data_IF_425772031457
#
_entry.id   IF_425772031457
#
_cell.length_a   1.000
_cell.length_b   1.000
_cell.length_c   1.000
_cell.angle_alpha   90.00
_cell.angle_beta   90.00
_cell.angle_gamma   90.00
#
_symmetry.space_group_name_H-M   'P 1'
#
loop_
_entity.id
_entity.type
_entity.pdbx_description
1 polymer ?
#
# COMPACT_ATOMS: atom_id res chain seq x y z
N UNK A 1 66.13 -19.57 -13.19
CA UNK A 1 65.45 -19.14 -11.90
C UNK A 1 64.30 -17.78 -11.55
N UNK A 2 63.21 -18.34 -12.01
CA UNK A 2 62.28 -17.59 -12.40
C UNK A 2 61.05 -17.55 -10.66
N UNK A 3 61.21 -16.50 -10.10
CA UNK A 3 60.18 -16.79 -8.79
C UNK A 3 58.91 -15.91 -9.55
N UNK A 4 58.11 -16.73 -8.81
CA UNK A 4 56.82 -16.56 -9.20
C UNK A 4 55.94 -15.60 -7.94
N UNK A 5 55.27 -14.44 -7.75
CA UNK A 5 55.48 -13.62 -6.79
C UNK A 5 53.55 -14.53 -6.90
N UNK A 6 53.07 -15.20 -5.90
CA UNK A 6 51.55 -15.31 -5.71
C UNK A 6 50.83 -13.73 -4.78
N UNK A 7 50.06 -13.44 -5.50
CA UNK A 7 49.01 -12.12 -5.42
C UNK A 7 48.22 -13.28 -4.59
N UNK A 8 48.16 -12.82 -3.13
CA UNK A 8 46.80 -13.31 -2.50
C UNK A 8 45.72 -12.39 -2.68
N UNK A 9 45.12 -12.41 -3.40
CA UNK A 9 43.21 -11.60 -2.91
C UNK A 9 42.59 -12.12 -1.26
N UNK A 10 42.91 -11.27 -0.54
CA UNK A 10 41.81 -11.25 0.36
C UNK A 10 40.54 -10.62 0.14
N UNK A 11 39.99 -11.27 -0.13
CA UNK A 11 38.40 -11.21 -0.07
C UNK A 11 37.53 -10.72 0.82
N UNK A 12 38.07 -9.59 1.30
CA UNK A 12 37.01 -9.12 2.39
C UNK A 12 35.22 -9.25 2.38
N UNK A 13 34.51 -10.27 2.52
CA UNK A 13 33.28 -10.59 2.62
C UNK A 13 33.30 -9.89 3.66
N UNK A 14 32.26 -8.59 3.32
CA UNK A 14 31.92 -8.04 3.92
C UNK A 14 30.49 -8.58 4.58
N UNK A 15 29.89 -8.87 6.10
CA UNK A 15 29.24 -9.40 6.69
C UNK A 15 27.67 -9.25 6.28
N UNK A 16 27.55 -10.36 5.76
CA UNK A 16 25.67 -10.06 4.80
C UNK A 16 25.48 -9.58 6.17
N UNK A 17 24.64 -8.53 6.60
CA UNK A 17 23.76 -7.96 7.39
C UNK A 17 22.71 -9.38 7.05
N UNK A 18 22.74 -10.18 8.70
CA UNK A 18 21.18 -11.16 8.23
C UNK A 18 19.84 -10.25 8.20
N UNK A 19 19.45 -10.24 6.63
CA UNK A 19 17.95 -9.76 6.73
C UNK A 19 17.18 -10.46 7.30
N UNK A 20 16.87 -9.70 8.14
CA UNK A 20 15.70 -10.13 9.47
C UNK A 20 14.34 -10.71 8.80
N UNK A 21 14.32 -12.17 8.68
CA UNK A 21 13.21 -12.97 8.07
C UNK A 21 11.97 -12.44 8.27
N UNK A 22 11.33 -11.37 8.32
CA UNK A 22 10.38 -10.95 9.08
C UNK A 22 8.91 -11.70 8.38
N UNK A 23 9.34 -12.48 7.03
CA UNK A 23 8.10 -13.45 6.75
C UNK A 23 8.29 -14.76 7.54
N UNK A 24 9.47 -15.12 7.99
CA UNK A 24 9.32 -16.15 8.95
C UNK A 24 8.37 -16.30 9.76
N UNK A 25 8.41 -15.03 10.48
CA UNK A 25 7.18 -14.46 11.41
C UNK A 25 5.80 -14.07 11.39
N UNK A 26 5.60 -14.69 10.32
CA UNK A 26 4.25 -14.27 9.95
C UNK A 26 2.99 -15.19 10.47
N UNK A 27 1.85 -14.97 10.90
CA UNK A 27 0.69 -16.01 10.75
C UNK A 27 -0.24 -15.89 9.53
N UNK A 28 -0.20 -16.64 8.92
CA UNK A 28 -1.44 -16.20 7.20
C UNK A 28 -2.65 -16.66 7.95
N UNK A 29 -3.60 -16.17 7.28
CA UNK A 29 -5.03 -16.47 7.49
C UNK A 29 -6.12 -16.33 7.03
N UNK A 30 -7.36 -16.41 6.53
CA UNK A 30 -8.41 -16.47 5.21
C UNK A 30 -9.63 -16.22 6.35
N UNK A 31 -10.18 -14.81 6.34
CA UNK A 31 -11.38 -15.04 6.73
C UNK A 31 -12.70 -15.19 5.33
N UNK A 32 -13.89 -15.87 5.27
CA UNK A 32 -14.54 -15.86 4.47
C UNK A 32 -16.02 -15.29 4.76
N UNK A 33 -16.25 -14.10 3.68
CA UNK A 33 -17.49 -13.24 4.44
C UNK A 33 -18.90 -13.77 3.51
N UNK A 34 -19.40 -14.35 3.83
CA UNK A 34 -20.86 -14.87 3.31
C UNK A 34 -21.96 -13.79 2.52
N UNK A 35 -22.27 -14.00 1.33
CA UNK A 35 -23.09 -12.97 0.68
C UNK A 35 -22.79 -11.56 0.74
N UNK A 36 -21.42 -11.27 0.69
CA UNK A 36 -20.85 -10.14 0.48
C UNK A 36 -21.28 -9.16 -0.69
N UNK A 37 -22.58 -7.98 -0.09
CA UNK A 37 -23.33 -7.22 -0.97
C UNK A 37 -22.17 -5.71 -1.10
N UNK A 38 -21.84 -5.48 -2.43
CA UNK A 38 -20.99 -4.89 -3.30
C UNK A 38 -22.34 -3.31 -3.59
N UNK A 39 -21.34 -2.37 -3.33
CA UNK A 39 -22.33 -0.58 -3.62
C UNK A 39 -23.32 -0.56 -5.10
N UNK A 40 -22.17 -1.41 -5.53
CA UNK A 40 -22.75 -1.33 -7.34
C UNK A 40 -23.85 -2.57 -7.76
N UNK A 41 -24.75 -3.08 -6.54
CA UNK A 41 -25.78 -3.93 -6.37
C UNK A 41 -25.53 -5.56 -6.58
N UNK A 42 -24.24 -5.93 -7.06
CA UNK A 42 -23.98 -7.07 -7.45
C UNK A 42 -23.53 -7.96 -6.10
N UNK A 43 -23.87 -9.20 -6.17
CA UNK A 43 -23.38 -9.69 -4.87
C UNK A 43 -22.17 -10.92 -4.58
N UNK A 44 -21.32 -11.25 -4.24
CA UNK A 44 -20.43 -12.63 -3.93
C UNK A 44 -21.03 -13.12 -3.18
N UNK A 45 -21.90 -14.69 -3.64
CA UNK A 45 -22.33 -15.84 -2.61
C UNK A 45 -20.89 -16.08 -1.41
N UNK A 46 -19.87 -15.69 -1.25
CA UNK A 46 -18.61 -15.78 -1.05
C UNK A 46 -17.03 -15.12 -1.16
N UNK A 47 -17.14 -13.94 -0.80
CA UNK A 47 -15.70 -13.74 -0.42
C UNK A 47 -14.64 -13.93 0.19
N UNK A 48 -13.65 -14.31 0.31
CA UNK A 48 -12.45 -14.46 0.78
C UNK A 48 -11.40 -13.61 1.12
N UNK A 49 -11.32 -12.92 2.11
CA UNK A 49 -10.11 -12.55 2.65
C UNK A 49 -8.73 -12.86 3.48
N UNK A 50 -7.49 -12.59 2.48
CA UNK A 50 -6.64 -13.00 2.58
C UNK A 50 -5.46 -11.97 4.34
N UNK A 51 -5.19 -12.42 4.93
CA UNK A 51 -4.42 -11.36 6.08
C UNK A 51 -3.33 -12.21 6.51
N UNK A 52 -1.67 -11.65 6.92
CA UNK A 52 -0.92 -11.84 7.41
C UNK A 52 -0.57 -11.26 8.81
N UNK A 53 -0.45 -11.48 9.97
CA UNK A 53 -0.37 -10.64 11.20
C UNK A 53 1.05 -11.07 12.07
N UNK A 54 1.55 -9.98 12.64
CA UNK A 54 2.33 -9.94 13.48
C UNK A 54 2.49 -9.68 14.80
N UNK A 55 2.71 -10.71 15.63
CA UNK A 55 3.05 -10.24 16.92
C UNK A 55 1.55 -10.89 17.65
N UNK A 56 0.93 -10.82 19.21
CA UNK A 56 0.13 -11.70 19.51
C UNK A 56 -0.84 -10.36 19.81
N UNK A 57 -2.32 -10.85 19.64
CA UNK A 57 -3.04 -10.16 20.35
C UNK A 57 -3.86 -9.92 21.72
N UNK A 58 -3.73 -8.90 22.44
CA UNK A 58 -3.71 -8.58 23.89
C UNK A 58 -5.09 -8.05 23.77
N UNK A 59 -6.15 -8.89 25.05
CA UNK A 59 -7.72 -8.66 24.91
C UNK A 59 -7.59 -8.37 26.34
N UNK A 60 -8.55 -6.49 26.45
CA UNK A 60 -9.01 -6.41 27.46
C UNK A 60 -10.01 -7.21 28.63
N UNK A 61 -10.01 -6.53 29.43
CA UNK A 61 -11.27 -7.26 29.95
C UNK A 61 -12.37 -7.39 29.76
N UNK A 62 -13.08 -6.82 28.09
CA UNK A 62 -14.23 -7.17 27.90
C UNK A 62 -14.09 -8.72 27.32
N UNK A 63 -13.04 -8.76 27.01
CA UNK A 63 -12.69 -9.72 25.55
C UNK A 63 -12.10 -9.16 24.26
N UNK A 64 -12.27 -8.31 23.94
CA UNK A 64 -11.63 -7.13 22.59
C UNK A 64 -10.60 -7.24 22.50
N UNK A 65 -9.69 -7.35 21.87
CA UNK A 65 -8.66 -7.09 21.37
C UNK A 65 -8.08 -5.42 20.81
N UNK A 66 -7.22 -5.20 21.95
CA UNK A 66 -6.36 -3.56 21.94
C UNK A 66 -5.57 -3.31 21.53
N UNK A 67 -4.57 -3.65 21.45
CA UNK A 67 -3.47 -3.41 20.71
C UNK A 67 -3.58 -3.75 19.05
N UNK A 68 -4.61 -3.73 18.57
CA UNK A 68 -4.58 -4.19 17.15
C UNK A 68 -4.20 -3.27 16.30
N UNK A 69 -2.84 -2.93 15.30
CA UNK A 69 -2.77 -1.99 14.39
C UNK A 69 -2.81 -2.83 12.96
N UNK A 70 -3.61 -2.54 12.12
CA UNK A 70 -4.04 -2.58 11.07
C UNK A 70 -3.19 -1.80 9.82
N UNK A 71 -2.32 -2.15 8.78
CA UNK A 71 -1.86 -1.58 7.76
C UNK A 71 -2.16 -1.70 6.41
N UNK A 72 -2.57 -1.05 5.40
CA UNK A 72 -3.28 -1.11 4.85
C UNK A 72 -2.50 -0.76 2.90
N UNK A 73 -2.15 -1.94 2.46
CA UNK A 73 -1.22 -1.58 1.33
C UNK A 73 -1.48 -0.62 0.06
N UNK A 74 -0.87 -0.26 -0.77
CA UNK A 74 -1.23 0.60 -2.16
C UNK A 74 -1.71 -0.73 -3.45
N UNK A 75 -2.39 0.32 -4.40
CA UNK A 75 -2.78 -0.35 -5.54
C UNK A 75 -2.14 -1.60 -6.48
N UNK A 76 -2.09 -2.42 -6.44
CA UNK A 76 -1.16 -3.81 -7.19
C UNK A 76 -0.32 -4.27 -5.83
N UNK A 77 -0.51 -4.08 -5.01
CA UNK A 77 0.22 -4.48 -3.62
C UNK A 77 -0.22 -5.41 -2.86
N UNK A 78 0.12 -6.03 -1.75
CA UNK A 78 -0.18 -6.63 -0.92
C UNK A 78 0.40 -6.52 0.87
N UNK A 79 -0.58 -7.44 1.76
CA UNK A 79 0.31 -6.59 3.20
C UNK A 79 1.79 -7.75 3.09
N UNK A 80 2.38 -8.13 2.14
CA UNK A 80 3.83 -8.49 2.30
C UNK A 80 4.41 -7.13 1.92
N UNK A 81 3.94 -6.07 1.48
CA UNK A 81 4.72 -4.78 0.96
C UNK A 81 5.44 -4.46 2.26
N UNK A 82 4.74 -4.61 3.18
CA UNK A 82 5.72 -4.05 4.55
C UNK A 82 6.03 -4.85 5.11
N UNK A 83 7.02 -5.63 4.46
CA UNK A 83 7.85 -6.49 5.05
C UNK A 83 9.12 -6.59 4.59
N UNK A 84 9.19 -5.12 3.87
CA UNK A 84 10.39 -4.95 3.08
C UNK A 84 11.27 -4.22 4.14
N UNK A 85 12.99 -4.66 4.11
CA UNK A 85 13.70 -4.43 5.32
C UNK A 85 13.76 -2.83 5.69
N UNK A 86 13.16 -1.72 5.04
CA UNK A 86 13.08 -0.24 5.06
C UNK A 86 12.07 0.14 5.89
N UNK A 87 11.08 -0.67 5.73
CA UNK A 87 9.60 -0.44 6.64
C UNK A 87 9.36 -1.22 7.82
N UNK A 88 9.96 -2.44 7.45
CA UNK A 88 9.94 -3.69 9.15
C UNK A 88 10.93 -3.32 9.95
N UNK A 89 12.49 -3.60 9.34
CA UNK A 89 13.66 -2.94 10.37
C UNK A 89 13.00 -1.88 10.78
N UNK A 90 13.24 -1.20 11.05
CA UNK A 90 12.44 0.65 11.52
C UNK A 90 11.10 0.59 12.26
N UNK A 91 10.58 -0.48 12.27
CA UNK A 91 9.02 -0.44 12.69
C UNK A 91 9.02 -1.56 13.77
N UNK A 92 9.17 -3.00 13.81
CA UNK A 92 8.87 -4.36 13.88
C UNK A 92 9.60 -4.47 15.27
N UNK A 93 10.57 -4.82 15.43
CA UNK A 93 11.68 -4.77 15.93
C UNK A 93 11.53 -4.05 17.11
N UNK A 94 12.34 -4.98 18.36
CA UNK A 94 12.43 -4.72 19.80
C UNK A 94 12.71 -3.04 19.99
N UNK A 95 12.08 -1.94 20.64
CA UNK A 95 12.10 -1.08 21.09
C UNK A 95 11.46 -0.35 20.17
N UNK A 96 11.59 -0.79 19.18
CA UNK A 96 10.59 0.45 17.83
C UNK A 96 9.22 0.68 17.60
N UNK A 97 8.82 1.40 16.87
CA UNK A 97 7.54 2.13 16.80
C UNK A 97 6.41 1.08 17.21
N UNK A 98 6.26 0.11 16.40
CA UNK A 98 5.30 -0.93 16.39
C UNK A 98 5.88 -2.23 16.56
N UNK A 99 6.64 -2.08 17.96
CA UNK A 99 7.47 -3.51 18.51
C UNK A 99 5.88 -5.12 18.56
N UNK A 100 6.58 -6.05 17.73
CA UNK A 100 5.75 -7.02 18.01
C UNK A 100 5.75 -7.50 19.02
N UNK A 101 6.14 -7.40 20.11
CA UNK A 101 5.93 -7.92 21.53
C UNK A 101 4.78 -7.10 22.22
N UNK A 102 4.46 -5.97 21.50
CA UNK A 102 3.77 -4.96 22.24
C UNK A 102 2.10 -4.91 21.10
N UNK A 103 2.49 -5.02 19.75
CA UNK A 103 1.59 -4.69 18.93
C UNK A 103 1.06 -6.14 18.04
N UNK A 104 -0.15 -5.94 17.73
CA UNK A 104 -0.63 -7.07 17.07
C UNK A 104 -0.91 -6.56 15.48
N UNK A 105 0.09 -7.13 14.83
CA UNK A 105 0.02 -6.03 13.45
C UNK A 105 -0.98 -7.14 12.18
N UNK A 106 -1.73 -6.48 11.44
CA UNK A 106 -2.74 -6.95 10.71
C UNK A 106 -2.90 -6.17 9.24
N UNK A 107 -2.11 -7.55 8.24
CA UNK A 107 -1.24 -6.93 7.20
C UNK A 107 -2.46 -7.45 5.97
N UNK A 108 -3.73 -7.18 5.62
CA UNK A 108 -5.02 -7.27 5.02
C UNK A 108 -4.23 -7.42 3.57
N UNK A 109 -4.86 -8.40 2.62
CA UNK A 109 -4.61 -8.29 1.47
C UNK A 109 -6.34 -7.83 0.75
N UNK A 110 -5.94 -6.99 0.13
CA UNK A 110 -7.68 -5.95 -0.12
C UNK A 110 -7.92 -7.22 -1.22
N UNK A 111 -9.55 -6.59 -1.51
CA UNK A 111 -10.27 -7.24 -2.58
C UNK A 111 -9.77 -6.89 -3.85
N UNK A 112 -9.70 -8.13 -4.61
CA UNK A 112 -8.95 -8.01 -5.86
C UNK A 112 -7.00 -8.01 -6.33
N UNK A 113 -6.85 -8.17 -4.47
CA UNK A 113 -5.29 -8.41 -4.41
C UNK A 113 -4.33 -9.75 -3.77
N UNK A 114 -3.38 -10.14 -3.90
CA UNK A 114 -2.91 -10.81 -3.57
C UNK A 114 -3.64 -12.30 -3.50
N UNK A 115 -4.02 -13.06 -2.20
CA UNK A 115 -4.60 -13.54 -2.02
C UNK A 115 -6.01 -13.92 -1.67
N UNK A 116 -6.33 -12.92 -1.23
CA UNK A 116 -7.75 -12.11 -1.65
C UNK A 116 -8.73 -12.55 -2.82
N UNK A 117 -10.07 -12.93 -2.87
CA UNK A 117 -10.61 -13.14 -3.86
C UNK A 117 -10.70 -11.97 -5.10
N UNK A 118 -10.12 -12.25 -6.07
CA UNK A 118 -10.29 -11.45 -7.38
C UNK A 118 -10.64 -12.10 -8.57
N UNK A 119 -11.09 -11.05 -9.46
CA UNK A 119 -10.81 -11.56 -11.24
C UNK A 119 -10.77 -12.99 -11.87
N UNK A 120 -9.38 -13.09 -11.24
CA UNK A 120 -8.13 -13.86 -11.82
C UNK A 120 -8.32 -15.68 -10.91
N UNK A 121 -9.69 -15.16 -9.89
CA UNK A 121 -9.96 -16.56 -9.08
C UNK A 121 -11.34 -17.03 -10.30
N UNK A 122 -11.00 -16.78 -11.65
CA UNK A 122 -12.31 -17.85 -12.42
C UNK A 122 -13.27 -17.07 -12.91
N UNK A 123 -14.10 -15.70 -12.12
CA UNK A 123 -15.02 -15.20 -12.65
C UNK A 123 -14.18 -13.70 -13.64
N UNK A 124 -13.44 -13.64 -13.75
CA UNK A 124 -12.59 -12.91 -14.76
C UNK A 124 -13.57 -11.60 -14.75
N UNK A 125 -14.11 -10.97 -15.52
CA UNK A 125 -14.40 -9.54 -15.90
C UNK A 125 -16.26 -9.77 -15.43
N UNK A 126 -16.80 -11.04 -15.02
CA UNK A 126 -17.76 -10.85 -14.34
C UNK A 126 -17.45 -10.66 -12.56
N UNK A 127 -16.87 -10.81 -12.08
CA UNK A 127 -16.25 -10.59 -10.78
C UNK A 127 -17.01 -9.18 -10.34
N UNK A 128 -17.43 -9.12 -9.52
CA UNK A 128 -18.58 -7.54 -8.86
C UNK A 128 -17.32 -6.72 -9.10
N UNK A 129 -18.07 -5.79 -8.98
CA UNK A 129 -17.35 -4.16 -9.71
C UNK A 129 -17.31 -3.52 -8.04
N UNK A 130 -16.31 -3.94 -7.45
CA UNK A 130 -16.08 -3.27 -6.40
C UNK A 130 -15.29 -1.86 -6.16
N UNK A 131 -15.69 -1.03 -5.34
CA UNK A 131 -14.96 0.43 -5.14
C UNK A 131 -14.31 0.36 -3.42
N UNK A 132 -13.94 1.65 -3.03
CA UNK A 132 -12.55 1.31 -1.53
C UNK A 132 -13.73 1.27 -0.41
N UNK A 133 -14.94 1.83 -0.68
CA UNK A 133 -15.97 1.33 0.10
C UNK A 133 -16.19 0.08 0.45
N UNK A 134 -16.65 -0.77 -0.23
CA UNK A 134 -16.43 -2.06 -0.51
C UNK A 134 -15.24 -2.86 0.61
N UNK A 135 -14.08 -2.14 -0.47
CA UNK A 135 -12.95 -2.60 0.46
C UNK A 135 -12.74 -2.29 2.21
N UNK A 136 -13.45 -1.13 2.30
CA UNK A 136 -13.27 -1.16 3.79
C UNK A 136 -14.50 -1.68 4.58
N UNK A 137 -15.55 -1.68 4.14
CA UNK A 137 -16.30 -3.13 4.66
C UNK A 137 -15.83 -4.09 4.65
N UNK A 138 -15.17 -4.76 3.73
CA UNK A 138 -14.73 -6.11 3.91
C UNK A 138 -13.23 -6.29 4.85
N UNK A 139 -12.80 -5.29 4.96
CA UNK A 139 -11.51 -5.13 6.17
C UNK A 139 -12.26 -4.77 7.25
N UNK A 140 -13.21 -3.87 7.43
CA UNK A 140 -14.58 -4.29 9.16
C UNK A 140 -14.52 -5.32 9.31
N UNK A 141 -15.38 -6.24 8.69
CA UNK A 141 -15.89 -7.37 8.60
C UNK A 141 -14.77 -8.77 9.14
N UNK A 142 -13.37 -7.97 8.55
CA UNK A 142 -12.08 -9.07 8.89
C UNK A 142 -12.04 -8.86 10.20
N UNK A 143 -11.74 -7.67 11.15
CA UNK A 143 -11.45 -7.04 12.02
C UNK A 143 -12.46 -7.67 13.27
N UNK A 144 -13.80 -8.12 12.82
CA UNK A 144 -15.16 -8.14 13.62
C UNK A 144 -14.29 -9.85 13.93
N UNK A 145 -14.73 -10.38 12.66
CA UNK A 145 -13.77 -11.78 12.89
C UNK A 145 -12.34 -12.19 13.92
N UNK A 146 -11.75 -11.31 14.06
CA UNK A 146 -10.85 -11.14 14.30
C UNK A 146 -10.46 -10.99 15.73
N UNK A 147 -11.77 -10.41 16.16
CA UNK A 147 -12.27 -9.53 17.52
C UNK A 147 -12.30 -8.78 17.86
N UNK A 148 -11.39 -7.71 17.14
CA UNK A 148 -10.64 -5.84 16.97
C UNK A 148 -12.28 -5.28 17.05
N UNK A 149 -12.36 -4.85 18.03
CA UNK A 149 -13.74 -3.69 18.45
C UNK A 149 -13.39 -2.09 17.42
N UNK A 150 -11.92 -1.89 17.84
CA UNK A 150 -11.12 -1.06 18.06
C UNK A 150 -9.60 -0.73 17.65
N UNK A 151 -9.16 -0.05 16.56
CA UNK A 151 -8.01 -0.39 15.96
C UNK A 151 -7.16 0.69 16.96
N UNK A 152 -5.91 0.25 17.26
CA UNK A 152 -5.00 1.73 18.25
C UNK A 152 -4.23 1.89 17.10
N UNK A 153 -4.58 1.64 15.84
CA UNK A 153 -3.69 2.22 14.86
C UNK A 153 -4.15 2.14 13.62
N UNK A 154 -4.84 2.77 12.19
CA UNK A 154 -4.37 2.30 11.02
C UNK A 154 -3.83 3.02 10.38
N UNK A 155 -2.84 1.90 9.81
CA UNK A 155 -1.97 3.18 8.99
C UNK A 155 -2.73 2.54 7.41
N UNK A 156 -1.98 3.36 6.09
CA UNK A 156 -2.13 3.09 5.06
C UNK A 156 -1.38 3.82 3.86
N UNK A 157 -0.89 2.86 3.18
CA UNK A 157 -0.16 3.41 1.92
C UNK A 157 -0.34 3.76 0.52
N UNK A 158 -0.76 5.29 0.02
CA UNK A 158 -1.34 5.00 -1.47
C UNK A 158 -2.58 4.87 -1.21
N UNK A 159 -3.66 3.51 -2.09
CA UNK A 159 -4.46 3.26 -1.95
C UNK A 159 -4.87 3.16 -0.26
N UNK A 160 -4.03 2.53 0.28
CA UNK A 160 -4.66 2.04 1.54
C UNK A 160 -4.63 3.40 2.57
N UNK A 161 -3.54 4.58 1.83
CA UNK A 161 -3.67 5.48 2.49
C UNK A 161 -5.63 6.43 2.43
N UNK A 162 -6.14 6.13 0.80
CA UNK A 162 -7.39 6.57 0.69
C UNK A 162 -8.35 5.56 1.26
N UNK A 163 -7.97 4.61 1.52
CA UNK A 163 -8.62 3.68 2.26
C UNK A 163 -8.80 4.34 4.03
N UNK A 164 -7.59 5.18 4.89
CA UNK A 164 -7.21 5.68 5.89
C UNK A 164 -8.37 6.93 6.28
N UNK A 165 -9.19 7.67 4.53
CA UNK A 165 -9.87 8.51 4.69
C UNK A 165 -10.90 8.55 4.77
N UNK A 166 -11.52 7.00 3.99
CA UNK A 166 -12.37 6.27 3.92
C UNK A 166 -13.33 5.51 5.68
N UNK A 167 -11.95 5.23 5.96
CA UNK A 167 -12.28 4.77 7.88
C UNK A 167 -12.48 6.04 8.65
N UNK A 168 -11.63 6.59 8.25
CA UNK A 168 -11.93 8.01 9.34
C UNK A 168 -13.62 8.44 9.04
N UNK A 169 -13.87 8.40 7.98
CA UNK A 169 -15.14 9.10 7.49
C UNK A 169 -15.99 8.33 8.08
N UNK A 170 -16.47 6.92 7.34
CA UNK A 170 -17.16 5.80 7.65
C UNK A 170 -17.44 5.17 8.84
N UNK A 171 -16.02 4.77 9.71
CA UNK A 171 -16.08 4.49 11.00
C UNK A 171 -15.11 4.87 11.91
N UNK A 172 -15.56 6.37 12.21
CA UNK A 172 -14.38 6.82 13.35
C UNK A 172 -14.21 6.42 14.41
N UNK A 173 -15.42 6.07 15.25
CA UNK A 173 -15.59 5.07 16.39
C UNK A 173 -14.39 3.95 16.86
N UNK A 174 -14.22 3.30 15.12
CA UNK A 174 -13.16 2.20 15.29
C UNK A 174 -11.44 2.46 15.21
N UNK A 175 -11.40 3.67 15.21
CA UNK A 175 -10.48 4.13 14.75
C UNK A 175 -9.84 5.06 16.39
N UNK A 176 -8.47 4.88 17.33
CA UNK A 176 -7.71 5.61 18.44
C UNK A 176 -7.29 6.59 17.34
N UNK A 177 -6.48 6.43 16.55
CA UNK A 177 -5.85 7.20 15.45
C UNK A 177 -5.19 6.81 13.97
N UNK A 178 -4.97 7.40 13.16
CA UNK A 178 -4.66 7.01 11.61
C UNK A 178 -3.46 7.93 11.65
N UNK A 179 -2.84 7.08 10.23
CA UNK A 179 -2.05 7.39 9.75
C UNK A 179 -1.61 7.27 7.97
N UNK A 180 -2.71 8.01 7.24
CA UNK A 180 -2.51 8.10 5.67
C UNK A 180 -1.35 8.36 5.20
N UNK A 181 -0.70 7.70 4.58
CA UNK A 181 0.69 7.85 3.57
C UNK A 181 0.52 8.27 2.05
N UNK A 182 1.07 8.67 1.74
CA UNK A 182 1.11 9.07 0.31
C UNK A 182 -0.19 8.96 -0.18
N UNK A 183 -1.38 10.10 -0.19
CA UNK A 183 -2.75 10.07 -1.23
C UNK A 183 -2.95 11.83 -0.90
N UNK A 184 -4.14 12.13 -1.58
CA UNK A 184 -5.16 13.20 -1.17
C UNK A 184 -6.27 12.43 -1.22
N UNK A 185 -7.09 13.40 -0.17
CA UNK A 185 -8.33 13.04 0.22
C UNK A 185 -9.50 13.93 -0.31
N UNK A 186 -9.31 13.41 -1.96
CA UNK A 186 -10.44 14.34 -3.04
C UNK A 186 -10.37 13.14 -4.08
N UNK A 187 -11.23 13.32 -4.92
CA UNK A 187 -11.38 12.58 -6.60
C UNK A 187 -10.36 12.69 -7.55
N UNK A 188 -9.93 11.54 -7.60
CA UNK A 188 -9.12 11.22 -8.48
C UNK A 188 -9.23 11.65 -9.86
N UNK A 189 -8.72 12.81 -9.78
CA UNK A 189 -8.80 13.64 -11.25
C UNK A 189 -7.11 13.79 -11.96
N UNK A 190 -7.11 14.92 -12.92
CA UNK A 190 -5.94 15.31 -13.47
C UNK A 190 -5.20 14.04 -13.89
N UNK A 191 -3.56 14.35 -13.88
CA UNK A 191 -2.95 13.02 -13.83
C UNK A 191 -2.89 12.08 -13.27
N UNK A 192 -3.33 12.01 -11.80
CA UNK A 192 -3.68 10.65 -11.40
C UNK A 192 -4.31 10.14 -12.03
N UNK A 193 -5.69 10.10 -12.72
CA UNK A 193 -6.27 9.56 -13.38
C UNK A 193 -5.97 9.32 -14.78
N UNK A 194 -5.71 10.27 -15.41
CA UNK A 194 -4.13 9.65 -16.42
C UNK A 194 -3.73 8.61 -16.63
N UNK A 195 -2.93 8.15 -15.70
CA UNK A 195 -2.29 6.94 -16.09
C UNK A 195 -2.74 6.10 -15.36
N UNK A 196 -3.72 6.00 -15.06
CA UNK A 196 -4.59 4.93 -14.31
C UNK A 196 -5.65 4.38 -15.49
N UNK A 197 -6.50 5.21 -16.41
CA UNK A 197 -6.93 5.33 -17.43
C UNK A 197 -6.10 4.72 -18.92
N UNK A 198 -5.06 5.31 -18.48
CA UNK A 198 -3.77 4.88 -20.02
C UNK A 198 -3.45 3.66 -19.87
N UNK A 199 -3.20 2.79 -18.64
CA UNK A 199 -2.86 1.36 -18.12
C UNK A 199 -4.08 0.52 -18.53
N UNK A 200 -4.91 0.96 -17.91
CA UNK A 200 -6.12 0.01 -18.25
C UNK A 200 -6.98 0.14 -19.76
N UNK A 201 -6.49 1.17 -20.50
CA UNK A 201 -6.99 1.03 -21.52
C UNK A 201 -5.68 0.20 -23.05
N UNK A 202 -4.51 0.34 -22.31
CA UNK A 202 -3.26 -0.20 -22.52
C UNK A 202 -4.08 -1.86 -22.65
N UNK A 203 -4.28 -1.84 -21.97
CA UNK A 203 -4.69 -3.91 -21.42
C UNK A 203 -5.73 -4.35 -22.64
N UNK A 204 -7.05 -3.44 -22.24
CA UNK A 204 -8.03 -3.54 -23.39
C UNK A 204 -8.02 -3.57 -24.74
N UNK A 205 -7.31 -3.00 -24.78
CA UNK A 205 -6.37 -2.30 -26.46
C UNK A 205 -5.55 -3.89 -27.23
N UNK A 206 -4.92 -4.53 -26.15
CA UNK A 206 -4.40 -5.24 -26.52
C UNK A 206 -5.08 -6.60 -27.32
N UNK A 207 -5.25 -7.00 -28.36
CA UNK A 207 -5.92 -8.09 -28.98
C UNK A 207 -6.29 -9.40 -28.30
N UNK A 208 -5.04 -9.70 -27.63
CA UNK A 208 -5.08 -10.82 -27.09
C UNK A 208 -4.90 -10.84 -25.53
N UNK A 209 -5.99 -9.92 -24.70
CA UNK A 209 -6.86 -9.54 -23.95
C UNK A 209 -8.48 -10.31 -24.27
N UNK A 210 -8.50 -10.05 -25.25
CA UNK A 210 -10.01 -10.79 -25.66
C UNK A 210 -11.07 -10.21 -24.75
N UNK A 211 -11.47 -9.37 -24.42
CA UNK A 211 -12.60 -8.88 -23.61
C UNK A 211 -12.78 -9.69 -21.72
N UNK A 212 -11.30 -10.00 -22.06
CA UNK A 212 -10.96 -10.76 -20.24
C UNK A 212 -11.04 -12.00 -20.67
N UNK A 213 -11.38 -12.61 -21.57
CA UNK A 213 -11.12 -14.24 -21.90
C UNK A 213 -9.99 -14.65 -22.64
N UNK A 214 -9.01 -14.23 -22.40
CA UNK A 214 -7.90 -14.93 -22.79
C UNK A 214 -7.56 -15.90 -21.80
N UNK A 215 -6.31 -16.83 -22.70
CA UNK A 215 -5.73 -18.33 -22.22
C UNK A 215 -4.63 -17.95 -21.98
N UNK A 216 -4.09 -16.73 -22.21
CA UNK A 216 -2.05 -16.18 -21.81
C UNK A 216 -2.53 -14.94 -21.69
N UNK A 217 -1.43 -14.44 -20.61
CA UNK A 217 -1.76 -13.01 -20.36
C UNK A 217 -1.36 -11.93 -21.52
N UNK A 218 -2.27 -10.61 -21.79
CA UNK A 218 -1.58 -9.83 -22.83
C UNK A 218 -0.55 -9.12 -22.26
N UNK A 219 -0.06 -9.19 -22.55
CA UNK A 219 2.23 -8.99 -22.14
C UNK A 219 2.07 -7.98 -23.36
N UNK A 220 1.79 -7.22 -24.55
CA UNK A 220 1.85 -6.41 -24.70
C UNK A 220 1.12 -5.27 -24.04
N UNK A 221 -0.15 -5.07 -24.04
CA UNK A 221 -1.10 -4.57 -22.87
C UNK A 221 -0.53 -4.33 -21.50
N UNK A 222 -0.48 -5.31 -21.15
CA UNK A 222 0.30 -5.12 -19.56
C UNK A 222 1.79 -4.83 -19.63
N UNK A 223 2.80 -4.54 -20.17
CA UNK A 223 4.08 -4.51 -20.35
C UNK A 223 3.69 -2.91 -20.51
N UNK A 224 2.78 -2.07 -21.21
CA UNK A 224 2.65 -0.59 -21.28
C UNK A 224 1.90 0.02 -19.76
N UNK A 225 0.72 -1.15 -19.48
CA UNK A 225 0.69 -0.89 -18.41
C UNK A 225 1.89 -0.71 -16.74
N UNK A 226 2.31 -1.62 -16.97
CA UNK A 226 3.26 -2.12 -16.04
C UNK A 226 4.46 -0.44 -16.27
N UNK A 227 4.36 -0.22 -17.50
CA UNK A 227 6.09 0.99 -17.74
C UNK A 227 5.06 2.23 -17.27
N UNK A 228 4.21 2.42 -16.87
CA UNK A 228 3.15 3.48 -16.64
C UNK A 228 3.25 3.50 -15.12
N UNK A 229 3.28 2.57 -14.30
CA UNK A 229 3.67 2.15 -13.20
C UNK A 229 4.54 2.17 -12.62
N UNK A 230 5.80 1.72 -13.25
CA UNK A 230 7.02 2.35 -12.79
C UNK A 230 7.39 3.74 -12.75
N UNK A 231 6.79 4.60 -13.62
CA UNK A 231 7.51 5.78 -13.99
C UNK A 231 6.80 6.77 -12.85
N UNK A 232 5.34 6.05 -12.65
CA UNK A 232 4.69 6.96 -11.36
C UNK A 232 5.09 6.70 -9.99
N UNK A 233 6.03 5.88 -10.01
CA UNK A 233 6.71 5.28 -8.41
C UNK A 233 8.00 6.25 -8.50
N UNK A 234 8.38 6.32 -9.44
CA UNK A 234 9.85 7.11 -9.50
C UNK A 234 9.69 8.77 -8.89
N UNK A 235 11.04 9.12 -8.50
CA UNK A 235 11.26 10.41 -8.14
C UNK A 235 12.65 10.85 -8.51
N UNK A 236 12.71 11.93 -9.55
CA UNK A 236 13.39 12.44 -10.71
C UNK A 236 14.78 13.00 -9.85
N UNK A 237 15.02 13.54 -8.57
CA UNK A 237 16.54 13.45 -7.83
C UNK A 237 17.22 11.98 -7.95
N UNK A 238 16.32 11.64 -7.25
CA UNK A 238 16.68 10.39 -6.98
C UNK A 238 17.14 9.22 -7.91
N UNK A 239 16.74 9.14 -8.91
CA UNK A 239 16.61 8.58 -10.44
C UNK A 239 17.54 8.92 -10.92
N UNK A 240 17.94 10.73 -10.67
CA UNK A 240 19.17 11.08 -11.34
C UNK A 240 20.26 10.91 -10.75
N UNK A 241 20.16 10.45 -9.52
CA UNK A 241 21.74 10.60 -8.83
C UNK A 241 22.09 9.09 -8.74
N UNK A 242 21.12 8.06 -8.75
CA UNK A 242 21.09 6.39 -8.67
C UNK A 242 21.32 5.72 -10.41
N UNK A 243 20.93 6.75 -11.33
CA UNK A 243 21.14 6.53 -12.44
C UNK A 243 21.50 7.83 -13.39
N UNK A 244 22.91 8.28 -13.01
CA UNK A 244 23.49 9.27 -13.77
C UNK A 244 23.64 9.08 -15.56
N UNK A 245 23.81 8.15 -15.94
CA UNK A 245 23.97 7.59 -17.37
C UNK A 245 22.66 7.27 -18.09
N UNK A 246 22.85 7.32 -19.59
CA UNK A 246 21.49 6.63 -20.38
C UNK A 246 21.90 4.86 -19.89
N UNK A 247 23.01 4.58 -19.92
CA UNK A 247 23.52 2.79 -20.06
C UNK A 247 22.78 2.48 -18.66
N UNK A 248 23.24 3.51 -17.62
CA UNK A 248 22.74 2.99 -15.94
C UNK A 248 21.03 3.18 -15.62
N UNK A 249 20.48 4.04 -16.86
CA UNK A 249 18.91 3.64 -16.86
C UNK A 249 18.52 2.68 -17.45
N UNK A 250 18.84 2.28 -18.90
CA UNK A 250 17.98 1.61 -19.47
C UNK A 250 18.71 -0.15 -19.01
N UNK A 251 19.76 -0.36 -18.20
CA UNK A 251 19.97 -1.34 -17.50
C UNK A 251 19.05 -1.64 -16.28
N UNK A 252 18.30 -0.51 -15.73
CA UNK A 252 17.87 -0.59 -14.85
C UNK A 252 16.48 -0.62 -15.26
N UNK A 253 15.76 0.18 -15.95
CA UNK A 253 13.98 0.26 -16.09
C UNK A 253 13.71 -1.11 -16.91
N UNK A 254 14.80 -1.69 -17.98
CA UNK A 254 14.25 -3.03 -18.44
C UNK A 254 14.09 -4.19 -18.29
N UNK A 255 14.78 -4.52 -17.39
CA UNK A 255 14.33 -5.87 -16.62
C UNK A 255 13.48 -5.49 -15.55
N UNK A 256 13.66 -4.26 -14.56
CA UNK A 256 12.66 -4.18 -13.69
C UNK A 256 10.98 -4.18 -14.48
N UNK A 257 10.68 -3.50 -15.64
CA UNK A 257 9.35 -3.86 -16.53
C UNK A 257 9.11 -5.27 -16.69
N UNK A 258 10.12 -5.94 -17.19
CA UNK A 258 9.78 -8.06 -17.64
C UNK A 258 9.86 -8.53 -16.35
N UNK A 259 10.41 -8.24 -14.94
CA UNK A 259 10.20 -8.57 -13.44
C UNK A 259 8.65 -8.33 -13.46
N UNK A 260 8.25 -7.07 -13.07
CA UNK A 260 6.67 -6.46 -12.62
C UNK A 260 5.63 -7.75 -13.33
N UNK A 261 6.16 -8.24 -15.25
CA UNK A 261 4.86 -8.53 -15.52
C UNK A 261 4.69 -10.31 -14.87
N UNK A 262 5.66 -10.64 -14.45
CA UNK A 262 5.34 -11.60 -13.60
C UNK A 262 4.32 -11.94 -12.54
N UNK A 263 4.07 -11.13 -12.28
CA UNK A 263 3.25 -11.11 -10.98
C UNK A 263 1.78 -10.32 -11.19
N UNK A 264 1.53 -9.87 -12.64
CA UNK A 264 0.22 -9.03 -13.18
C UNK A 264 -0.67 -10.21 -13.62
N UNK A 265 -1.84 -9.88 -13.47
CA UNK A 265 -2.75 -10.29 -14.37
C UNK A 265 -3.74 -9.20 -14.76
N UNK A 266 -4.16 -9.64 -16.00
CA UNK A 266 -4.92 -8.38 -16.70
C UNK A 266 -6.19 -7.82 -16.37
N UNK A 267 -7.53 -9.01 -15.84
CA UNK A 267 -8.07 -8.38 -15.35
C UNK A 267 -7.88 -8.20 -13.61
N UNK A 268 -6.63 -8.66 -13.04
CA UNK A 268 -6.98 -8.08 -11.38
C UNK A 268 -6.13 -6.85 -11.76
N UNK A 269 -5.12 -6.14 -12.14
CA UNK A 269 -5.05 -4.63 -12.66
C UNK A 269 -5.92 -3.58 -13.12
N UNK A 270 -7.01 -4.07 -14.01
CA UNK A 270 -8.18 -3.06 -14.53
C UNK A 270 -8.61 -2.89 -13.04
N UNK A 271 -9.21 -4.06 -12.44
CA UNK A 271 -10.35 -3.52 -11.44
C UNK A 271 -9.52 -2.77 -10.23
N UNK A 272 -7.94 -3.20 -9.66
CA UNK A 272 -7.52 -2.31 -8.74
C UNK A 272 -7.18 -1.17 -10.00
N UNK A 273 -7.39 -0.37 -10.46
CA UNK A 273 -6.48 0.52 -10.98
C UNK A 273 -8.48 1.53 -11.02
N UNK A 274 -9.67 0.87 -11.13
CA UNK A 274 -11.11 1.21 -11.56
C UNK A 274 -11.63 1.41 -10.22
N UNK A 275 -11.10 0.59 -9.31
CA UNK A 275 -11.48 0.65 -7.56
C UNK A 275 -11.85 1.94 -7.18
N UNK A 276 -10.76 2.89 -7.49
CA UNK A 276 -10.91 4.33 -6.97
C UNK A 276 -12.40 4.89 -7.68
N UNK A 277 -12.74 4.80 -8.75
CA UNK A 277 -13.90 5.71 -9.53
C UNK A 277 -14.67 6.41 -8.82
N UNK A 278 -15.35 5.88 -7.10
CA UNK A 278 -15.80 6.84 -6.65
C UNK A 278 -15.29 7.44 -5.30
N UNK A 279 -14.14 7.18 -4.90
CA UNK A 279 -13.02 7.57 -3.81
C UNK A 279 -13.15 9.60 -4.01
N UNK A 280 -14.18 10.18 -3.28
CA UNK A 280 -14.00 11.43 -3.14
C UNK A 280 -14.61 12.03 -1.81
N UNK A 281 -13.40 11.71 -0.62
CA UNK A 281 -14.22 12.35 1.08
C UNK A 281 -14.20 13.70 1.18
N UNK A 282 -13.50 14.38 -0.45
CA UNK A 282 -13.46 16.00 0.19
C UNK A 282 -14.55 16.69 0.43
N UNK A 283 -16.32 16.24 0.15
CA UNK A 283 -17.25 17.39 0.61
C UNK A 283 -17.17 16.86 2.36
N UNK A 284 -17.03 15.79 2.93
CA UNK A 284 -17.06 15.36 4.24
C UNK A 284 -15.64 15.41 5.02
N UNK A 285 -14.52 16.25 4.97
CA UNK A 285 -13.33 16.31 5.58
C UNK A 285 -13.59 17.04 6.91
N UNK A 286 -14.42 17.82 7.39
CA UNK A 286 -14.99 18.53 8.51
C UNK A 286 -15.46 17.47 9.23
N UNK A 287 -15.72 16.59 8.94
CA UNK A 287 -16.60 15.78 9.80
C UNK A 287 -15.25 14.73 10.46
N UNK A 288 -14.24 14.38 10.04
CA UNK A 288 -13.28 13.54 10.25
C UNK A 288 -12.46 14.30 11.87
N UNK A 289 -12.73 13.39 12.66
CA UNK A 289 -12.34 14.12 13.83
C UNK A 289 -11.27 13.30 14.80
N UNK A 290 -11.15 11.78 13.82
CA UNK A 290 -10.08 10.83 14.42
C UNK A 290 -8.22 11.16 14.50
N UNK A 291 -7.78 11.59 15.43
CA UNK A 291 -6.51 11.78 15.51
C UNK A 291 -5.65 11.35 14.53
N UNK A 292 -5.07 12.10 13.76
CA UNK A 292 -4.26 11.72 12.61
C UNK A 292 -3.14 12.74 12.08
N UNK A 293 -2.16 11.61 11.79
CA UNK A 293 -0.87 12.11 10.62
C UNK A 293 -1.03 11.68 9.34
N UNK A 294 -1.07 12.83 8.82
CA UNK A 294 -0.78 12.27 7.04
C UNK A 294 0.70 12.94 6.60
N UNK A 295 0.94 12.56 6.11
CA UNK A 295 2.27 12.24 5.68
C UNK A 295 2.45 12.36 3.64
N UNK A 296 3.22 13.27 3.31
CA UNK A 296 3.23 12.74 1.78
C UNK A 296 4.78 13.21 1.46
N UNK A 297 5.35 13.25 0.09
CA UNK A 297 6.30 13.29 0.12
C UNK A 297 6.54 14.90 -1.24
N UNK A 298 7.33 15.69 -1.33
CA UNK A 298 7.29 16.50 -2.30
C UNK A 298 7.71 16.27 -3.69
N UNK A 299 8.43 15.26 -3.80
CA UNK A 299 8.71 14.83 -4.89
C UNK A 299 7.66 14.13 -5.39
N UNK A 300 6.41 13.26 -4.74
CA UNK A 300 5.87 12.24 -5.39
C UNK A 300 5.08 12.68 -6.90
N UNK A 301 5.40 11.60 -7.49
CA UNK A 301 5.01 12.42 -8.97
C UNK A 301 3.02 12.11 -9.14
N UNK A 302 2.46 11.48 -8.17
CA UNK A 302 1.30 11.21 -8.03
C UNK A 302 0.07 12.51 -7.07
N UNK A 303 0.78 12.63 -6.13
CA UNK A 303 0.22 13.45 -5.34
C UNK A 303 1.66 14.86 -4.98
N UNK A 304 2.00 15.58 -6.37
CA UNK A 304 2.87 16.73 -5.68
C UNK A 304 2.18 18.07 -4.98
N UNK A 305 2.63 18.58 -4.07
CA UNK A 305 2.39 19.68 -3.16
C UNK A 305 2.12 20.97 -4.37
N UNK A 306 2.59 20.50 -5.46
CA UNK A 306 2.08 21.71 -6.37
C UNK A 306 0.40 21.84 -7.16
N UNK A 307 -0.06 20.64 -6.52
CA UNK A 307 -1.68 20.59 -6.47
C UNK A 307 -2.26 21.56 -5.66
N UNK A 308 -1.75 22.49 -5.01
CA UNK A 308 -2.52 23.14 -4.12
C UNK A 308 -3.23 22.15 -3.13
N UNK A 309 -3.59 21.22 -2.86
CA UNK A 309 -4.82 20.55 -2.37
C UNK A 309 -4.70 20.02 -0.59
N UNK A 310 -3.34 19.05 -0.57
CA UNK A 310 -3.10 18.98 0.72
C UNK A 310 -3.54 19.86 1.75
N UNK A 311 -2.92 21.24 2.15
CA UNK A 311 -3.09 22.19 2.81
C UNK A 311 -3.91 22.58 3.09
N UNK A 312 -4.68 23.00 2.35
CA UNK A 312 -6.41 23.72 2.28
C UNK A 312 -6.92 21.97 3.17
N UNK A 313 -7.23 21.15 2.44
CA UNK A 313 -7.80 19.96 3.39
C UNK A 313 -7.29 19.58 4.55
N UNK A 314 -6.24 19.92 4.87
CA UNK A 314 -5.66 19.69 6.09
C UNK A 314 -6.42 20.59 7.15
N UNK A 315 -6.31 21.94 6.72
CA UNK A 315 -7.11 22.89 7.59
C UNK A 315 -8.67 22.50 7.57
N UNK A 316 -9.05 22.53 6.79
CA UNK A 316 -10.47 21.82 7.20
C UNK A 316 -10.96 20.76 8.31
N UNK A 317 -9.76 19.53 8.54
CA UNK A 317 -9.72 18.56 9.22
C UNK A 317 -8.90 19.04 10.61
N UNK A 318 -9.34 19.46 12.06
CA UNK A 318 -8.72 19.99 13.24
C UNK A 318 -8.34 19.28 13.25
N UNK A 319 -8.63 17.61 13.45
CA UNK A 319 -7.70 16.26 14.62
C UNK A 319 -6.35 15.85 13.43
N UNK A 320 -6.57 16.66 12.51
CA UNK A 320 -5.37 16.21 11.24
C UNK A 320 -3.76 16.86 11.27
N UNK A 321 -2.91 16.26 11.54
CA UNK A 321 -1.52 16.78 11.73
C UNK A 321 -0.61 16.35 9.77
N UNK A 322 -0.72 17.47 9.19
CA UNK A 322 -0.60 17.51 8.17
C UNK A 322 1.42 17.46 8.34
N UNK A 323 2.22 16.48 7.45
CA UNK A 323 3.64 16.90 7.18
C UNK A 323 4.25 16.43 5.68
N UNK A 324 4.77 17.37 5.32
CA UNK A 324 5.43 17.14 3.89
C UNK A 324 6.79 16.76 4.23
N UNK A 325 7.36 15.56 3.07
CA UNK A 325 8.19 15.09 3.14
C UNK A 325 9.50 15.84 3.00
N UNK A 326 10.54 16.98 2.53
CA UNK A 326 11.13 17.84 1.93
C UNK A 326 11.67 16.88 0.48
N UNK A 327 11.56 17.24 -0.84
CA UNK A 327 12.45 16.72 -2.03
C UNK A 327 13.89 16.31 -1.61
N UNK A 328 14.20 15.18 -1.84
CA UNK A 328 15.95 15.10 -1.76
C UNK A 328 16.19 13.71 -2.56
N UNK A 329 17.99 13.68 -2.68
CA UNK A 329 18.26 12.89 -3.56
C UNK A 329 18.32 11.43 -2.98
N UNK A 330 17.32 11.67 -1.80
CA UNK A 330 17.53 9.84 -0.58
C UNK A 330 16.02 9.81 -0.99
N UNK A 331 14.86 10.58 -1.15
CA UNK A 331 13.68 10.73 -1.00
C UNK A 331 13.17 9.27 -2.44
N UNK A 332 12.13 8.88 -2.53
CA UNK A 332 11.58 8.17 -3.42
C UNK A 332 10.67 8.32 -3.81
N UNK A 333 10.08 9.21 -3.77
CA UNK A 333 8.81 9.82 -4.68
C UNK A 333 7.52 9.32 -3.88
N UNK A 334 6.87 8.68 -4.54
CA UNK A 334 5.56 8.55 -4.11
C UNK A 334 5.98 7.12 -3.54
N UNK A 335 7.08 6.69 -3.50
CA UNK A 335 7.35 5.32 -2.90
C UNK A 335 8.27 5.09 -1.37
N UNK A 336 8.12 6.84 -0.94
CA UNK A 336 8.73 7.68 0.20
C UNK A 336 7.93 6.42 0.99
N UNK A 337 6.67 6.55 1.06
CA UNK A 337 6.33 5.95 1.95
C UNK A 337 6.77 4.62 2.76
N UNK A 338 7.08 3.46 2.04
CA UNK A 338 7.42 2.69 2.33
C UNK A 338 9.19 2.67 3.34
N UNK A 339 9.09 4.10 3.35
CA UNK A 339 11.07 4.17 3.79
C UNK A 339 10.69 4.72 5.55
N UNK A 340 10.28 3.96 6.08
CA UNK A 340 9.80 4.29 7.46
C UNK A 340 11.12 5.46 8.66
N UNK A 341 11.87 5.57 7.79
CA UNK A 341 12.99 6.28 8.51
C UNK A 341 13.02 7.63 8.28
N UNK A 342 11.80 8.36 7.33
CA UNK A 342 11.55 9.54 6.76
C UNK A 342 10.99 10.02 7.68
N UNK A 343 9.36 9.21 8.25
CA UNK A 343 8.33 9.44 8.86
C UNK A 343 8.40 8.87 9.97
N UNK A 344 9.09 8.19 10.65
CA UNK A 344 9.03 7.01 11.87
C UNK A 344 8.68 7.99 13.17
N UNK A 345 9.07 9.39 12.86
CA UNK A 345 9.35 10.07 14.27
C UNK A 345 7.60 10.50 14.58
N UNK A 346 7.26 10.96 13.19
CA UNK A 346 5.45 11.30 13.57
C UNK A 346 4.87 10.28 13.86
N UNK A 347 4.85 8.86 13.32
CA UNK A 347 4.32 7.65 13.94
C UNK A 347 4.43 7.50 15.48
N UNK A 348 5.68 7.77 16.14
CA UNK A 348 6.22 7.93 17.53
C UNK A 348 5.25 9.29 18.08
N UNK A 349 5.43 10.37 17.53
CA UNK A 349 4.39 11.53 18.03
C UNK A 349 2.73 11.21 18.25
N UNK A 350 2.23 10.35 17.46
CA UNK A 350 0.93 10.35 16.58
C UNK A 350 0.45 9.11 18.18
N UNK A 351 1.43 8.36 18.64
CA UNK A 351 1.28 6.71 19.14
C UNK A 351 0.67 7.69 20.64
N UNK A 352 2.10 8.54 20.77
CA UNK A 352 2.41 9.11 22.05
C UNK A 352 0.82 9.90 22.63
N UNK A 353 0.94 10.81 21.47
CA UNK A 353 -0.20 12.13 21.89
C UNK A 353 -1.95 11.10 21.92
N UNK A 354 -2.16 9.45 21.92
CA UNK A 354 -2.62 9.42 21.27
C UNK A 354 -3.33 8.00 22.19
N UNK A 355 -2.13 8.19 23.97
CA UNK A 355 -2.00 6.98 24.53
C UNK A 355 -3.26 6.93 25.49
N UNK A 356 -3.74 7.44 25.75
CA UNK A 356 -4.53 8.21 27.10
C UNK A 356 -6.09 7.05 26.61
#
# INVERSE_FOLDING_TARGET
>A
MKRLLALLLLLCAAPATAQSDWASRLTEGDVTLGDFHFRSGETLPTLRIHYATLGTPHRDASGHVDNAVMILHGTGGTGWQFLVPQFANELYGPGQPLDIAHYYIILPDGIGHGHSSKPSDGLRMHFPHYDYDDMVEAQRQLLARLGVARLRLLMGTSMGCMHGFVWAESHPEMLRAAMPLACLPTEIAGRNRMWRRMAAEAIRRDPAWAEGNYTAEPIAGLRAAESLLQIAGTAPLYAQHAYPTRAAVDAFIVPRVEAGLASLDANDLIYQLEASRNYDPSPHLDRIRTPTTWVNSADDFINPPELGIAEPAARRMPSVHFVLIPASPETHGHGTHTWARFWKNELVDLLRRTDR
#
